data_IF_737048519661
#
_entry.id   IF_737048519661
#
_cell.length_a   1.000
_cell.length_b   1.000
_cell.length_c   1.000
_cell.angle_alpha   90.00
_cell.angle_beta   90.00
_cell.angle_gamma   90.00
#
_symmetry.space_group_name_H-M   'P 1'
#
loop_
_entity.id
_entity.type
_entity.pdbx_description
1 polymer ?
#
# COMPACT_ATOMS: atom_id res chain seq x y z
N UNK A 1 -23.12 34.77 -11.07
CA UNK A 1 -23.03 33.88 -10.12
C UNK A 1 -21.89 33.05 -10.42
N UNK A 2 -20.59 33.04 -9.82
CA UNK A 2 -19.46 32.45 -10.37
C UNK A 2 -19.02 31.27 -9.50
N UNK A 3 -19.78 29.87 -9.75
CA UNK A 3 -19.52 28.55 -9.03
C UNK A 3 -17.54 28.62 -8.82
N UNK A 4 -17.77 28.32 -7.51
CA UNK A 4 -16.14 28.26 -6.92
C UNK A 4 -15.59 27.01 -7.95
N UNK A 5 -14.65 27.65 -8.64
CA UNK A 5 -14.20 26.62 -9.29
C UNK A 5 -13.29 25.71 -9.05
N UNK A 6 -14.08 24.16 -8.93
CA UNK A 6 -13.64 23.03 -8.15
C UNK A 6 -12.56 22.49 -8.38
N UNK A 7 -11.60 23.13 -8.39
CA UNK A 7 -10.00 22.75 -8.34
C UNK A 7 -9.79 21.28 -8.31
N UNK A 8 -9.37 19.93 -8.73
CA UNK A 8 -9.05 19.12 -8.42
C UNK A 8 -8.56 18.95 -7.15
N UNK A 9 -8.56 18.40 -6.14
CA UNK A 9 -7.71 18.68 -4.84
C UNK A 9 -6.52 17.91 -5.16
N UNK A 10 -5.23 18.71 -5.58
CA UNK A 10 -4.27 17.81 -6.10
C UNK A 10 -3.90 16.80 -5.06
N UNK A 11 -3.63 15.33 -5.12
CA UNK A 11 -3.19 15.16 -3.78
C UNK A 11 -1.95 15.35 -3.74
N UNK A 12 -1.45 15.75 -2.46
CA UNK A 12 -0.04 16.55 -1.48
C UNK A 12 1.14 15.24 -2.41
N UNK A 13 2.00 16.15 -2.97
CA UNK A 13 3.13 15.57 -3.26
C UNK A 13 4.65 14.72 -2.28
N UNK A 14 3.94 15.41 -1.14
CA UNK A 14 4.66 14.94 -0.10
C UNK A 14 4.36 13.54 0.28
N UNK A 15 2.82 13.67 0.06
CA UNK A 15 2.40 11.88 0.54
C UNK A 15 2.43 10.94 -0.32
N UNK A 16 2.92 11.35 -1.71
CA UNK A 16 3.47 10.21 -2.78
C UNK A 16 4.75 10.38 -2.64
N UNK A 17 5.65 11.02 -2.15
CA UNK A 17 7.22 10.73 -1.86
C UNK A 17 7.20 9.34 -0.49
N UNK A 18 6.13 9.98 0.41
CA UNK A 18 6.27 9.27 1.83
C UNK A 18 5.73 7.33 1.52
N UNK A 19 4.66 7.25 0.00
CA UNK A 19 4.35 6.43 -0.20
C UNK A 19 5.64 5.39 -1.23
N UNK A 20 5.99 6.38 -1.57
CA UNK A 20 7.15 5.73 -2.76
C UNK A 20 8.40 5.22 -1.37
N UNK A 21 8.60 5.99 -0.48
CA UNK A 21 9.88 5.50 0.37
C UNK A 21 9.12 4.26 1.03
N UNK A 22 8.02 4.03 1.55
CA UNK A 22 7.31 2.55 1.79
C UNK A 22 7.81 1.73 0.99
N UNK A 23 7.25 2.13 -0.81
CA UNK A 23 7.52 1.00 -1.65
C UNK A 23 9.21 0.43 -1.81
N UNK A 24 9.76 1.34 -1.58
CA UNK A 24 11.26 1.35 -1.41
C UNK A 24 11.89 0.38 -0.48
N UNK A 25 11.38 0.22 0.15
CA UNK A 25 11.81 -0.26 1.85
C UNK A 25 10.94 -1.19 2.24
N UNK A 26 10.13 -2.27 1.33
CA UNK A 26 8.86 -3.19 1.45
C UNK A 26 9.31 -4.06 2.11
N UNK A 27 10.84 -4.51 2.27
CA UNK A 27 11.54 -5.69 2.95
C UNK A 27 10.94 -5.45 4.46
N UNK A 28 11.25 -3.98 4.78
CA UNK A 28 11.13 -3.84 6.12
C UNK A 28 9.73 -3.26 6.93
N UNK A 29 9.05 -2.85 6.42
CA UNK A 29 7.76 -2.57 6.73
C UNK A 29 6.50 -3.75 6.43
N UNK A 30 5.16 -3.84 7.29
CA UNK A 30 3.98 -4.59 7.06
C UNK A 30 3.76 -4.53 5.81
N UNK A 31 3.02 -5.52 5.85
CA UNK A 31 2.18 -6.18 4.89
C UNK A 31 0.78 -5.10 4.95
N UNK A 32 0.55 -4.16 6.08
CA UNK A 32 -0.73 -3.24 6.25
C UNK A 32 -0.37 -2.06 5.54
N UNK A 33 1.54 -1.34 6.07
CA UNK A 33 1.74 -0.06 5.66
C UNK A 33 1.66 -0.06 4.28
N UNK A 34 2.82 -1.29 3.86
CA UNK A 34 2.73 -1.43 2.24
C UNK A 34 1.10 -1.33 1.24
N UNK A 35 0.23 -2.21 1.78
CA UNK A 35 -1.34 -1.84 1.31
C UNK A 35 -1.32 -0.54 1.22
N UNK A 36 -1.47 0.29 2.07
CA UNK A 36 -1.92 1.92 2.53
C UNK A 36 -0.91 2.25 1.39
N UNK A 37 0.04 2.12 1.36
CA UNK A 37 1.05 3.28 0.03
C UNK A 37 0.74 3.25 -1.16
N UNK A 38 0.57 1.65 -1.65
CA UNK A 38 -0.03 1.10 -2.97
C UNK A 38 -1.43 1.68 -3.00
N UNK A 39 -2.38 1.52 -2.21
CA UNK A 39 -3.71 2.49 -2.32
C UNK A 39 -3.36 3.92 -2.60
N UNK A 40 -2.48 4.47 -2.09
CA UNK A 40 -2.02 5.83 -2.37
C UNK A 40 -1.96 5.78 -4.04
N UNK A 41 -0.56 4.83 -4.46
CA UNK A 41 0.01 5.34 -5.60
C UNK A 41 -1.36 4.79 -6.79
N UNK A 42 -2.04 3.88 -6.36
CA UNK A 42 -3.04 3.58 -7.12
C UNK A 42 -3.94 4.93 -7.57
N UNK A 43 -4.37 5.64 -6.48
CA UNK A 43 -5.19 6.28 -7.09
C UNK A 43 -4.19 8.17 -7.25
N UNK A 44 -3.75 8.03 -7.26
CA UNK A 44 -2.49 9.23 -7.15
C UNK A 44 -1.81 9.23 -7.68
N UNK A 45 -0.81 8.10 -7.79
CA UNK A 45 0.11 8.41 -8.53
C UNK A 45 0.27 9.10 -10.37
N UNK A 46 1.55 9.76 -10.24
CA UNK A 46 1.96 10.17 -11.14
C UNK A 46 1.90 9.65 -12.46
N UNK A 47 2.40 8.85 -12.89
CA UNK A 47 2.34 7.94 -13.95
C UNK A 47 1.62 7.22 -13.82
N UNK A 48 1.18 6.13 -15.14
CA UNK A 48 0.27 4.97 -15.54
C UNK A 48 1.17 4.00 -15.07
N UNK A 49 2.38 4.14 -15.50
CA UNK A 49 3.44 2.58 -14.87
C UNK A 49 3.58 2.69 -13.35
N UNK A 50 3.58 3.54 -12.23
CA UNK A 50 3.57 3.49 -10.98
C UNK A 50 2.32 3.34 -10.76
N UNK A 51 1.41 3.66 -11.15
CA UNK A 51 -0.61 3.10 -10.98
C UNK A 51 -0.57 1.36 -10.93
N UNK A 52 0.25 1.29 -12.29
CA UNK A 52 0.11 -0.43 -12.68
C UNK A 52 1.12 -1.21 -11.80
N UNK A 53 2.35 -0.85 -11.17
CA UNK A 53 3.05 -1.50 -10.70
C UNK A 53 2.56 -1.71 -8.97
N UNK A 54 2.10 -0.44 -8.38
CA UNK A 54 1.03 -0.85 -7.10
C UNK A 54 0.51 -1.06 -7.09
N UNK A 55 -0.80 -1.27 -8.16
CA UNK A 55 -1.81 -2.72 -8.25
C UNK A 55 -1.23 -4.30 -8.30
N UNK A 56 0.38 -4.47 -8.95
CA UNK A 56 0.66 -5.53 -9.25
C UNK A 56 1.11 -6.00 -7.49
N UNK A 57 1.60 -5.11 -6.98
CA UNK A 57 2.32 -4.98 -5.59
C UNK A 57 1.46 -5.60 -4.84
N UNK A 58 0.40 -4.63 -4.53
CA UNK A 58 -1.22 -4.96 -3.98
C UNK A 58 -1.10 -6.63 -4.08
N UNK A 59 -2.03 -7.08 -5.08
CA UNK A 59 -1.97 -8.52 -5.87
C UNK A 59 -0.84 -9.80 -5.04
N UNK A 60 0.66 -9.14 -4.90
CA UNK A 60 1.50 -10.11 -3.99
C UNK A 60 1.24 -9.93 -2.80
N UNK A 61 0.95 -8.37 -2.22
CA UNK A 61 0.81 -8.46 -0.57
C UNK A 61 -0.51 -8.90 -0.18
N UNK A 62 -1.66 -9.23 -1.00
CA UNK A 62 -3.19 -9.97 -0.57
C UNK A 62 -2.80 -11.28 -0.60
N UNK A 63 -1.64 -11.79 -1.56
CA UNK A 63 -1.46 -13.77 -1.46
C UNK A 63 -0.61 -13.80 -0.45
N UNK A 64 0.14 -13.07 0.37
CA UNK A 64 0.54 -13.18 1.33
C UNK A 64 0.13 -13.32 2.65
N UNK A 65 -1.07 -12.89 3.11
CA UNK A 65 -1.56 -12.44 4.16
C UNK A 65 -2.33 -14.43 4.36
N UNK A 66 -3.25 -15.22 3.72
CA UNK A 66 -3.20 -16.42 4.31
C UNK A 66 -2.16 -17.21 4.63
N UNK A 67 -1.04 -16.73 4.14
CA UNK A 67 -0.04 -17.58 4.51
C UNK A 67 0.99 -17.43 5.79
N UNK A 68 1.21 -16.26 5.83
CA UNK A 68 1.24 -15.49 7.53
C UNK A 68 0.20 -16.01 8.71
N UNK A 69 -1.21 -15.92 8.01
CA UNK A 69 -2.10 -15.90 9.24
C UNK A 69 -2.00 -17.64 9.83
N UNK A 70 -1.53 -18.35 8.70
CA UNK A 70 -1.37 -19.64 9.09
C UNK A 70 -0.18 -19.96 9.99
N UNK A 71 0.96 -19.54 9.76
CA UNK A 71 2.03 -19.22 10.51
C UNK A 71 1.88 -18.81 11.72
N UNK A 72 1.49 -17.85 11.98
CA UNK A 72 0.84 -17.32 13.12
C UNK A 72 0.24 -18.13 14.14
N UNK A 73 -0.50 -19.02 13.30
CA UNK A 73 -1.34 -19.63 14.19
C UNK A 73 -0.77 -20.83 14.61
N UNK A 74 -0.06 -21.49 13.61
CA UNK A 74 1.22 -22.61 14.55
C UNK A 74 2.05 -22.18 15.33
N UNK A 75 2.57 -21.11 15.05
CA UNK A 75 3.37 -20.25 16.39
C UNK A 75 2.62 -20.43 17.51
N UNK A 76 1.29 -19.70 18.11
CA UNK A 76 0.61 -19.73 19.05
C UNK A 76 0.10 -21.03 19.49
N UNK A 77 0.11 -22.28 18.55
CA UNK A 77 -0.37 -23.35 19.19
C UNK A 77 0.69 -24.26 19.79
N UNK A 78 1.56 -23.82 19.22
CA UNK A 78 3.35 -24.46 19.59
C UNK A 78 4.09 -23.92 20.89
N UNK A 79 3.51 -22.82 21.44
CA UNK A 79 3.63 -22.05 22.62
C UNK A 79 3.03 -22.95 23.85
N UNK A 80 1.87 -23.20 23.79
CA UNK A 80 0.58 -23.83 24.26
C UNK A 80 0.71 -25.29 25.49
N UNK A 81 2.16 -25.80 24.74
CA UNK A 81 2.81 -27.10 25.02
C UNK A 81 3.98 -27.39 25.64
#
# INVERSE_FOLDING_TARGET
MNLPDRRPSTWPADRLAEARAVIADVAHHSDHLIRLACNVLVAHGVTAAERKDARVLLLVVDARQPIRQAQRRDQHEGVAR
#
